data_IF_176750937412
#
_entry.id   IF_176750937412
#
_cell.length_a   1.000
_cell.length_b   1.000
_cell.length_c   1.000
_cell.angle_alpha   90.00
_cell.angle_beta   90.00
_cell.angle_gamma   90.00
#
_symmetry.space_group_name_H-M   'P 1'
#
loop_
_entity.id
_entity.type
_entity.pdbx_description
1 polymer ?
#
# COMPACT_ATOMS: atom_id res chain seq x y z
N UNK A 1 6.41 -0.68 -17.30
CA UNK A 1 4.86 -0.40 -16.52
C UNK A 1 4.79 -1.53 -15.45
N UNK A 2 5.36 -1.12 -14.26
CA UNK A 2 5.45 -2.35 -13.26
C UNK A 2 4.75 -1.92 -12.00
N UNK A 3 4.05 -2.81 -11.89
CA UNK A 3 3.25 -2.74 -10.65
C UNK A 3 3.66 -3.45 -9.43
N UNK A 4 4.48 -2.25 -8.83
CA UNK A 4 5.78 -2.55 -7.31
C UNK A 4 4.41 -1.74 -6.49
N UNK A 5 4.16 -2.08 -5.50
CA UNK A 5 3.91 -1.58 -3.60
C UNK A 5 4.71 -1.96 -2.80
N UNK A 6 5.23 -0.37 -2.48
CA UNK A 6 5.76 -0.26 -1.65
C UNK A 6 5.11 1.08 -0.81
N UNK A 7 4.63 0.68 0.23
CA UNK A 7 3.94 1.61 1.29
C UNK A 7 4.25 1.37 2.57
N UNK A 8 5.12 2.42 3.14
CA UNK A 8 4.42 2.88 5.13
C UNK A 8 5.58 3.55 5.50
N UNK A 9 5.10 5.14 4.79
CA UNK A 9 5.93 6.43 5.54
C UNK A 9 4.70 6.89 6.59
N UNK A 10 3.44 6.73 6.48
CA UNK A 10 2.31 7.25 7.13
C UNK A 10 1.92 6.66 8.01
N UNK A 11 2.24 5.45 8.14
CA UNK A 11 1.88 4.34 9.38
C UNK A 11 2.96 4.72 10.65
N UNK A 12 3.95 4.66 10.01
CA UNK A 12 5.80 5.08 11.20
C UNK A 12 5.24 6.27 11.14
N UNK A 13 5.10 7.36 11.16
CA UNK A 13 4.57 8.71 11.44
C UNK A 13 3.61 9.01 12.54
N UNK A 14 2.04 7.47 12.57
CA UNK A 14 1.81 7.85 13.47
C UNK A 14 1.95 6.71 14.61
N UNK A 15 2.98 5.52 14.54
CA UNK A 15 3.73 4.99 15.50
C UNK A 15 4.30 5.75 15.90
N UNK A 16 4.91 6.85 15.63
CA UNK A 16 6.30 7.41 16.01
C UNK A 16 5.02 8.76 17.43
N UNK A 17 4.40 9.31 16.60
CA UNK A 17 3.41 9.78 17.32
C UNK A 17 2.66 9.22 18.46
N UNK A 18 2.47 7.66 18.60
CA UNK A 18 1.44 7.38 19.48
C UNK A 18 2.55 6.79 20.24
N UNK A 19 4.24 6.12 19.88
CA UNK A 19 4.87 5.94 20.97
C UNK A 19 5.54 6.93 21.72
N UNK A 20 5.89 8.21 21.27
CA UNK A 20 5.81 9.15 22.10
C UNK A 20 4.52 10.13 23.16
N UNK A 21 3.36 9.79 22.70
CA UNK A 21 2.20 9.87 23.58
C UNK A 21 2.03 8.78 24.39
N UNK A 22 2.70 7.77 24.49
CA UNK A 22 2.31 6.69 25.38
C UNK A 22 3.73 6.43 26.67
N UNK A 23 4.36 7.55 26.21
CA UNK A 23 5.83 7.93 27.01
C UNK A 23 5.29 8.62 28.06
N UNK A 24 4.41 9.69 27.57
CA UNK A 24 3.96 10.64 28.34
C UNK A 24 3.09 10.30 29.48
N UNK A 25 2.62 9.18 29.20
CA UNK A 25 1.56 8.40 29.83
C UNK A 25 2.12 7.42 31.14
N UNK A 26 3.19 7.56 31.63
CA UNK A 26 3.59 6.85 32.60
C UNK A 26 2.76 6.95 33.85
N UNK A 27 1.86 6.95 33.93
CA UNK A 27 0.45 7.75 35.27
C UNK A 27 -0.62 6.82 34.99
N UNK A 28 -0.43 5.48 34.95
CA UNK A 28 -1.52 4.65 35.76
C UNK A 28 -2.29 3.45 35.50
N UNK A 29 -2.85 2.41 35.74
CA UNK A 29 -2.03 1.13 35.93
C UNK A 29 -3.18 -0.18 34.65
N UNK A 30 -2.64 -1.04 34.14
CA UNK A 30 -2.83 -2.34 33.80
C UNK A 30 -3.88 -2.40 32.30
N UNK A 31 -4.85 -1.51 32.17
CA UNK A 31 -5.90 -1.01 31.49
C UNK A 31 -5.79 -0.83 29.80
N UNK A 32 -4.31 -0.30 30.13
CA UNK A 32 -3.91 0.01 28.87
C UNK A 32 -3.03 -1.13 27.92
N UNK A 33 -2.55 -1.86 29.05
CA UNK A 33 -1.75 -3.27 28.56
C UNK A 33 -2.80 -4.01 27.56
N UNK A 34 -4.11 -4.26 28.18
CA UNK A 34 -4.96 -5.03 27.15
C UNK A 34 -5.61 -4.42 25.99
N UNK A 35 -5.67 -3.12 26.26
CA UNK A 35 -6.35 -2.45 24.37
C UNK A 35 -4.91 -2.63 23.78
N UNK A 36 -3.57 -2.52 23.85
CA UNK A 36 -2.73 -2.19 23.41
C UNK A 36 -2.44 -4.19 22.36
N UNK A 37 -2.97 -5.21 23.35
CA UNK A 37 -2.76 -6.15 23.21
C UNK A 37 -3.55 -6.80 22.40
N UNK A 38 -4.85 -5.99 22.02
CA UNK A 38 -6.32 -6.28 21.43
C UNK A 38 -5.74 -5.89 20.54
N UNK A 39 -5.41 -4.06 19.97
CA UNK A 39 -4.83 -4.05 18.74
C UNK A 39 -4.20 -4.55 18.26
N UNK A 40 -3.12 -5.37 18.77
CA UNK A 40 -1.82 -5.73 18.29
C UNK A 40 -2.50 -7.10 17.89
N UNK A 41 -2.84 -7.73 18.61
CA UNK A 41 -3.66 -8.92 18.15
C UNK A 41 -4.73 -8.69 16.64
N UNK A 42 -5.30 -7.75 16.56
CA UNK A 42 -6.43 -7.27 15.43
C UNK A 42 -5.27 -6.99 14.48
N UNK A 43 -4.43 -6.21 14.71
CA UNK A 43 -3.27 -5.74 13.78
C UNK A 43 -2.24 -7.02 12.85
N UNK A 44 -2.31 -8.24 13.73
CA UNK A 44 -1.56 -9.36 13.46
C UNK A 44 -2.04 -10.22 12.41
N UNK A 45 -3.86 -10.93 13.01
CA UNK A 45 -4.25 -11.25 12.65
C UNK A 45 -4.65 -10.61 10.53
N UNK A 46 -5.23 -9.20 10.70
CA UNK A 46 -5.74 -8.40 9.51
C UNK A 46 -4.37 -8.79 8.67
N UNK A 47 -2.79 -8.18 9.09
CA UNK A 47 -2.05 -8.38 8.21
C UNK A 47 -1.22 -9.99 7.65
N UNK A 48 -1.96 -10.91 8.65
CA UNK A 48 -2.18 -12.58 8.06
C UNK A 48 -2.81 -12.50 7.28
N UNK A 49 -4.48 -12.36 6.74
CA UNK A 49 -4.91 -12.47 6.01
C UNK A 49 -4.91 -11.79 4.73
N UNK A 50 -4.25 -10.63 4.86
CA UNK A 50 -3.64 -9.49 3.37
C UNK A 50 -2.49 -10.64 2.90
N UNK A 51 -1.85 -11.28 3.87
CA UNK A 51 -0.75 -11.70 3.60
C UNK A 51 -1.14 -13.21 2.80
N UNK A 52 -2.06 -14.26 3.32
CA UNK A 52 -2.31 -15.08 2.34
C UNK A 52 -3.52 -14.40 1.20
N UNK A 53 -3.84 -13.69 0.87
CA UNK A 53 -4.63 -12.74 0.02
C UNK A 53 -3.61 -12.79 -1.29
N UNK A 54 -2.36 -12.08 -0.94
CA UNK A 54 -1.49 -11.92 -1.14
C UNK A 54 -0.81 -13.13 -2.45
N UNK A 55 -0.56 -13.68 -1.21
CA UNK A 55 -0.23 -15.55 -1.76
C UNK A 55 -0.75 -16.28 -2.30
N UNK A 56 -2.29 -16.04 -2.18
CA UNK A 56 -3.27 -16.55 -2.98
C UNK A 56 -3.21 -15.74 -4.83
N UNK A 57 -2.79 -14.63 -4.85
CA UNK A 57 -3.22 -13.78 -5.72
C UNK A 57 -1.94 -14.27 -6.78
N UNK A 58 -0.58 -14.24 -5.91
CA UNK A 58 0.77 -14.74 -6.72
C UNK A 58 0.53 -15.97 -7.35
N UNK A 59 -0.17 -17.13 -6.38
CA UNK A 59 0.14 -18.30 -7.11
C UNK A 59 -0.65 -18.77 -7.81
N UNK A 60 -1.96 -17.58 -8.58
CA UNK A 60 -2.99 -17.49 -9.57
C UNK A 60 -2.74 -17.40 -10.60
N UNK A 61 -1.74 -16.12 -10.31
CA UNK A 61 -1.41 -15.65 -11.30
C UNK A 61 0.11 -15.74 -12.14
N UNK A 62 0.33 -16.17 -10.88
CA UNK A 62 2.17 -16.50 -10.94
C UNK A 62 2.95 -16.87 -12.59
N UNK A 63 1.88 -17.79 -12.92
CA UNK A 63 2.58 -18.97 -14.09
C UNK A 63 2.40 -17.34 -15.49
N UNK A 64 1.76 -16.50 -15.65
CA UNK A 64 1.20 -15.87 -16.68
C UNK A 64 1.74 -14.28 -16.92
N UNK A 65 2.50 -14.39 -18.11
CA UNK A 65 3.17 -13.23 -18.59
C UNK A 65 1.91 -11.65 -18.35
N UNK A 66 3.13 -10.96 -17.91
CA UNK A 66 2.11 -9.57 -17.32
C UNK A 66 1.16 -9.23 -18.99
N UNK A 67 -0.13 -9.06 -18.20
CA UNK A 67 -1.09 -8.44 -18.90
C UNK A 67 -0.73 -7.20 -19.44
N UNK A 68 -0.72 -7.29 -21.15
CA UNK A 68 -0.13 -5.81 -21.82
C UNK A 68 -1.37 -4.78 -21.97
N UNK A 69 -1.22 -3.62 -21.17
CA UNK A 69 -2.37 -2.41 -21.37
C UNK A 69 -1.65 -1.59 -22.40
N UNK A 70 -2.19 -0.54 -23.28
CA UNK A 70 -2.40 -0.09 -24.55
C UNK A 70 -2.23 1.52 -23.35
N UNK A 71 -1.88 2.68 -23.63
CA UNK A 71 -1.82 3.77 -23.11
C UNK A 71 -3.37 4.85 -22.35
N UNK A 72 -4.30 4.08 -23.38
CA UNK A 72 -5.55 4.66 -23.61
C UNK A 72 -6.31 3.76 -22.63
N UNK A 73 -6.27 2.52 -22.20
CA UNK A 73 -6.59 1.48 -21.29
C UNK A 73 -6.00 1.84 -20.12
N UNK A 74 -4.48 2.11 -19.75
CA UNK A 74 -3.85 2.57 -18.68
C UNK A 74 -4.74 3.75 -18.23
N UNK A 75 -4.83 4.82 -19.08
CA UNK A 75 -5.74 6.31 -18.56
C UNK A 75 -7.19 6.11 -18.43
N UNK A 76 -7.65 5.37 -18.55
CA UNK A 76 -9.18 4.65 -18.45
C UNK A 76 -8.58 4.15 -16.74
N UNK A 77 -7.94 3.37 -16.51
CA UNK A 77 -8.15 2.64 -15.47
C UNK A 77 -7.56 3.59 -14.20
N UNK A 78 -6.43 4.35 -14.46
CA UNK A 78 -6.25 5.62 -13.73
C UNK A 78 -6.78 6.66 -13.29
N UNK A 79 -8.14 6.77 -14.16
CA UNK A 79 -9.30 7.81 -14.07
C UNK A 79 -8.69 8.93 -14.42
N UNK A 80 -7.85 8.68 -15.30
CA UNK A 80 -7.14 10.17 -16.08
C UNK A 80 -5.66 10.32 -15.34
N UNK A 81 -5.30 9.72 -14.54
CA UNK A 81 -4.85 9.86 -13.62
C UNK A 81 -4.70 11.29 -12.43
N UNK A 82 -5.88 11.01 -11.80
CA UNK A 82 -6.82 12.15 -10.82
C UNK A 82 -6.16 11.84 -9.37
N UNK A 83 -5.97 10.84 -9.18
CA UNK A 83 -5.34 10.67 -7.72
C UNK A 83 -4.17 10.48 -7.62
N UNK A 84 -3.08 11.01 -7.28
CA UNK A 84 -1.42 10.60 -7.13
C UNK A 84 -1.57 10.28 -5.47
N UNK A 85 -0.99 8.57 -5.72
CA UNK A 85 -1.01 7.90 -3.94
C UNK A 85 0.89 7.92 -3.59
N UNK A 86 1.37 7.96 -4.63
CA UNK A 86 3.18 8.37 -4.45
C UNK A 86 4.22 9.54 -5.61
N UNK A 87 5.36 9.49 -4.67
CA UNK A 87 6.61 9.96 -5.79
C UNK A 87 7.63 9.05 -5.63
N UNK A 88 8.13 8.90 -6.61
CA UNK A 88 9.82 8.21 -6.09
C UNK A 88 10.69 8.70 -7.43
N UNK A 89 12.20 7.95 -6.93
CA UNK A 89 12.97 8.65 -8.37
C UNK A 89 12.53 8.26 -9.51
N UNK A 90 11.58 7.41 -10.02
CA UNK A 90 11.53 6.66 -11.44
C UNK A 90 9.70 7.51 -11.63
N UNK A 91 9.54 8.80 -11.09
CA UNK A 91 7.76 8.80 -11.59
C UNK A 91 6.77 8.81 -10.02
N UNK A 92 5.77 9.28 -11.18
CA UNK A 92 4.19 9.33 -10.10
C UNK A 92 3.85 8.35 -10.02
N UNK A 93 3.45 7.75 -8.63
CA UNK A 93 2.32 6.54 -9.01
C UNK A 93 0.89 7.22 -8.61
N UNK A 94 0.08 6.83 -9.37
CA UNK A 94 -1.46 6.64 -9.03
C UNK A 94 -2.60 5.91 -9.02
N UNK A 95 -3.64 6.25 -8.25
CA UNK A 95 -4.76 4.82 -8.28
C UNK A 95 -5.45 4.39 -9.14
N UNK A 96 -5.05 3.71 -9.46
CA UNK A 96 -6.60 3.01 -10.30
C UNK A 96 -7.60 1.68 -9.90
N UNK A 97 -8.20 1.28 -11.23
CA UNK A 97 -8.91 0.17 -10.86
C UNK A 97 -9.46 -0.37 -11.75
N UNK A 98 -9.10 -1.95 -11.97
CA UNK A 98 -9.11 -2.61 -13.39
C UNK A 98 -10.58 -2.89 -13.66
N UNK A 99 -11.43 -3.37 -14.64
CA UNK A 99 -12.27 -3.67 -15.29
C UNK A 99 -13.42 -4.64 -14.00
N UNK A 100 -12.69 -5.23 -13.59
CA UNK A 100 -13.22 -5.97 -12.77
C UNK A 100 -13.79 -5.65 -11.12
N UNK A 101 -13.08 -4.36 -11.02
CA UNK A 101 -13.05 -3.35 -9.47
C UNK A 101 -11.82 -4.02 -8.74
N UNK A 102 -10.74 -4.52 -8.77
CA UNK A 102 -9.72 -4.95 -8.20
C UNK A 102 -8.85 -3.12 -8.21
N UNK A 103 -8.74 -3.11 -7.32
CA UNK A 103 -7.72 -1.53 -7.26
C UNK A 103 -6.31 -1.76 -7.77
N UNK A 104 -6.04 -0.80 -8.20
CA UNK A 104 -4.43 -1.16 -8.55
C UNK A 104 -3.75 0.52 -8.86
N UNK A 105 -1.86 0.68 -8.51
CA UNK A 105 -1.53 1.17 -8.35
C UNK A 105 -0.89 1.34 -9.95
N UNK A 106 -0.93 2.63 -10.83
CA UNK A 106 -0.55 2.54 -11.73
C UNK A 106 0.71 3.53 -11.28
N UNK A 107 2.23 3.42 -11.85
CA UNK A 107 3.51 4.38 -11.88
C UNK A 107 3.75 4.30 -13.24
N UNK A 108 3.48 6.30 -13.27
CA UNK A 108 3.87 6.54 -14.54
C UNK A 108 5.57 6.88 -14.37
N UNK A 109 6.38 6.07 -15.55
CA UNK A 109 7.47 7.20 -15.47
C UNK A 109 7.77 8.32 -16.29
N UNK A 110 8.48 8.38 -15.73
CA UNK A 110 9.48 9.83 -15.59
C UNK A 110 10.78 9.78 -16.56
N UNK A 111 10.84 9.93 -17.58
CA UNK A 111 12.42 10.23 -18.34
C UNK A 111 13.01 10.90 -17.46
N UNK A 112 13.48 9.85 -17.43
CA UNK A 112 15.05 10.57 -17.07
C UNK A 112 15.53 10.52 -18.53
N UNK A 113 16.41 11.56 -18.93
CA UNK A 113 17.08 11.95 -20.02
C UNK A 113 18.20 11.29 -19.17
N UNK A 114 18.97 10.35 -19.47
CA UNK A 114 20.21 9.68 -19.04
C UNK A 114 21.34 10.51 -20.02
N UNK A 115 21.84 11.76 -19.32
CA UNK A 115 23.16 11.67 -20.00
C UNK A 115 24.27 10.51 -20.01
#
# INVERSE_FOLDING_TARGET
>A
MDIAWEEDTLVDGAISLLTKLLSEMACDCGSHVKVIAVYLSLKTKYNEEIHFKVEMFLKANGTSKPKRYTFSEVKKIARRFKQKVGQGGFGSVYRGELPNGVPVAVKMLENSTGE
#
